data_IF_907670392686
#
_entry.id   IF_907670392686
#
_cell.length_a   1.000
_cell.length_b   1.000
_cell.length_c   1.000
_cell.angle_alpha   90.00
_cell.angle_beta   90.00
_cell.angle_gamma   90.00
#
_symmetry.space_group_name_H-M   'P 1'
#
loop_
_entity.id
_entity.type
_entity.pdbx_description
1 polymer ?
#
# COMPACT_ATOMS: atom_id res chain seq x y z
N UNK A 1 30.01 -9.91 -12.23
CA UNK A 1 28.74 -10.32 -11.82
C UNK A 1 27.76 -10.81 -12.80
N UNK A 2 27.32 -12.14 -12.50
CA UNK A 2 25.85 -12.02 -13.44
C UNK A 2 24.50 -11.26 -12.86
N UNK A 3 24.38 -10.55 -13.55
CA UNK A 3 23.19 -9.52 -13.55
C UNK A 3 22.12 -10.73 -13.68
N UNK A 4 21.11 -10.11 -12.26
CA UNK A 4 20.24 -11.43 -12.02
C UNK A 4 18.84 -10.56 -13.31
N UNK A 5 18.85 -11.54 -14.40
CA UNK A 5 17.96 -10.82 -15.12
C UNK A 5 16.69 -11.13 -14.19
N UNK A 6 15.97 -12.28 -13.56
CA UNK A 6 14.91 -12.14 -12.91
C UNK A 6 14.57 -11.22 -11.92
N UNK A 7 15.50 -10.73 -11.12
CA UNK A 7 15.23 -9.70 -10.27
C UNK A 7 14.89 -8.21 -10.88
N UNK A 8 15.73 -7.88 -11.83
CA UNK A 8 15.54 -6.46 -12.84
C UNK A 8 14.36 -6.62 -13.31
N UNK A 9 13.90 -7.85 -13.62
CA UNK A 9 12.45 -8.07 -14.70
C UNK A 9 11.29 -7.37 -13.35
N UNK A 10 11.83 -8.23 -12.42
CA UNK A 10 10.68 -8.51 -11.27
C UNK A 10 10.63 -6.41 -10.67
N UNK A 11 11.53 -6.06 -10.83
CA UNK A 11 11.22 -4.78 -10.57
C UNK A 11 11.24 -3.71 -11.19
N UNK A 12 11.21 -3.92 -12.77
CA UNK A 12 10.77 -3.30 -13.71
C UNK A 12 9.71 -3.47 -13.90
N UNK A 13 8.91 -4.28 -13.82
CA UNK A 13 7.78 -4.29 -13.88
C UNK A 13 6.44 -3.70 -12.74
N UNK A 14 7.28 -4.16 -11.42
CA UNK A 14 6.27 -3.77 -10.18
C UNK A 14 6.68 -1.93 -10.07
N UNK A 15 7.51 -1.26 -10.56
CA UNK A 15 7.52 0.32 -11.25
C UNK A 15 6.67 0.56 -11.89
N UNK A 16 6.23 -0.32 -13.21
CA UNK A 16 5.20 0.18 -13.92
C UNK A 16 3.99 -0.35 -13.24
N UNK A 17 3.70 -1.54 -12.28
CA UNK A 17 2.32 -1.63 -11.94
C UNK A 17 1.90 -0.25 -11.01
N UNK A 18 2.90 0.16 -10.09
CA UNK A 18 2.71 1.34 -9.38
C UNK A 18 2.37 2.83 -10.12
N UNK A 19 3.07 2.62 -11.07
CA UNK A 19 3.15 3.87 -12.47
C UNK A 19 1.34 4.05 -12.76
N UNK A 20 1.03 2.58 -13.23
CA UNK A 20 -0.22 2.78 -13.77
C UNK A 20 -1.14 2.63 -12.44
N UNK A 21 -1.17 2.30 -11.26
CA UNK A 21 -2.14 2.32 -10.42
C UNK A 21 -2.14 3.83 -9.66
N UNK A 22 -1.33 4.46 -9.63
CA UNK A 22 -1.06 5.72 -9.52
C UNK A 22 -1.88 6.79 -11.01
N UNK A 23 -1.61 6.44 -12.02
CA UNK A 23 -2.60 7.06 -12.93
C UNK A 23 -3.90 6.57 -13.42
N UNK A 24 -4.44 5.56 -12.18
CA UNK A 24 -6.15 5.26 -12.38
C UNK A 24 -6.24 4.39 -13.49
N UNK A 25 -5.18 3.93 -14.36
CA UNK A 25 -5.03 3.01 -15.62
C UNK A 25 -4.81 1.29 -14.73
N UNK A 26 -6.12 1.14 -14.46
CA UNK A 26 -6.22 -0.06 -13.51
C UNK A 26 -6.37 -1.68 -14.47
N UNK A 27 -6.81 -1.82 -15.68
CA UNK A 27 -6.74 -3.12 -16.89
C UNK A 27 -5.15 -2.44 -16.75
N UNK A 28 -4.17 -1.76 -17.34
CA UNK A 28 -2.64 -2.04 -17.26
C UNK A 28 -1.56 -2.17 -16.02
N UNK A 29 -2.10 -1.91 -15.00
CA UNK A 29 -1.67 -2.39 -13.92
C UNK A 29 -2.14 -3.46 -13.14
N UNK A 30 -3.07 -4.45 -13.48
CA UNK A 30 -3.39 -5.42 -13.34
C UNK A 30 -2.38 -6.18 -14.17
N UNK A 31 -2.53 -5.93 -15.78
CA UNK A 31 -1.23 -7.25 -16.41
C UNK A 31 -0.19 -6.87 -16.09
N UNK A 32 0.51 -5.60 -15.44
CA UNK A 32 2.01 -5.46 -14.54
C UNK A 32 1.88 -6.45 -13.61
N UNK A 33 1.14 -6.48 -12.97
CA UNK A 33 0.83 -6.85 -11.19
C UNK A 33 1.21 -8.41 -11.94
N UNK A 34 0.45 -8.89 -12.62
CA UNK A 34 0.51 -10.48 -13.07
C UNK A 34 1.62 -10.57 -13.84
N UNK A 35 2.70 -9.79 -14.12
CA UNK A 35 3.85 -10.20 -14.95
C UNK A 35 4.71 -10.24 -13.94
N UNK A 36 4.77 -9.47 -12.99
CA UNK A 36 5.31 -9.33 -11.49
C UNK A 36 5.30 -10.66 -10.92
N UNK A 37 3.76 -11.61 -10.57
CA UNK A 37 3.52 -12.62 -9.93
C UNK A 37 3.98 -14.11 -10.90
N UNK A 38 3.99 -13.73 -11.89
CA UNK A 38 4.52 -14.91 -12.76
C UNK A 38 5.97 -14.96 -12.62
N UNK A 39 6.81 -14.19 -12.62
CA UNK A 39 8.26 -14.50 -11.87
C UNK A 39 8.41 -14.99 -10.56
N UNK A 40 7.95 -14.21 -9.38
CA UNK A 40 7.96 -14.50 -7.87
C UNK A 40 6.35 -14.46 -7.49
N UNK A 41 5.56 -15.37 -7.22
CA UNK A 41 3.86 -14.97 -6.84
C UNK A 41 4.05 -15.43 -5.08
N UNK A 42 5.27 -15.53 -4.34
CA UNK A 42 5.14 -15.74 -3.19
C UNK A 42 5.98 -14.39 -2.56
N UNK A 43 5.66 -13.13 -3.13
CA UNK A 43 6.30 -11.76 -2.92
C UNK A 43 5.32 -11.10 -2.46
N UNK A 44 5.24 -10.57 -0.84
CA UNK A 44 3.90 -9.95 -0.52
C UNK A 44 3.83 -8.23 -0.80
N UNK A 45 4.34 -7.83 -1.56
CA UNK A 45 4.18 -6.45 -2.62
C UNK A 45 3.40 -6.70 -3.89
N UNK A 46 3.31 -7.94 -4.12
CA UNK A 46 1.67 -8.10 -5.34
C UNK A 46 0.96 -8.17 -4.83
N UNK A 47 0.70 -8.82 -3.43
CA UNK A 47 -0.99 -8.65 -3.12
C UNK A 47 -1.12 -7.44 -2.12
N UNK A 48 -0.15 -6.42 -2.15
CA UNK A 48 -0.30 -5.30 -1.51
C UNK A 48 -0.65 -4.38 -2.76
N UNK A 49 0.09 -4.60 -3.58
CA UNK A 49 -0.62 -3.98 -5.15
C UNK A 49 -1.96 -4.44 -5.30
N UNK A 50 -2.45 -5.52 -5.29
CA UNK A 50 -3.94 -6.17 -5.60
C UNK A 50 -4.82 -5.55 -4.72
N UNK A 51 -4.28 -5.41 -3.53
CA UNK A 51 -5.26 -4.50 -2.43
C UNK A 51 -5.46 -2.92 -2.73
N UNK A 52 -4.45 -2.60 -3.26
CA UNK A 52 -4.22 -1.03 -3.73
C UNK A 52 -5.48 -0.71 -5.32
N UNK A 53 -5.26 -1.90 -5.48
CA UNK A 53 -6.02 -1.77 -7.35
C UNK A 53 -7.26 -1.82 -7.06
N UNK A 54 -8.13 -2.64 -5.99
CA UNK A 54 -8.94 -3.26 -5.22
C UNK A 54 -9.63 -1.83 -4.70
N UNK A 55 -8.83 -1.75 -4.04
CA UNK A 55 -9.22 -0.41 -3.08
C UNK A 55 -9.56 0.93 -4.00
N UNK A 56 -8.35 1.21 -4.92
CA UNK A 56 -9.18 2.66 -5.90
C UNK A 56 -10.24 2.71 -6.44
N UNK A 57 -10.33 0.76 -7.03
CA UNK A 57 -11.45 0.36 -7.84
C UNK A 57 -13.14 0.53 -6.87
N UNK A 58 -12.43 0.68 -5.21
CA UNK A 58 -13.81 0.49 -4.65
C UNK A 58 -14.32 -0.75 -3.80
N UNK A 59 -13.76 -1.80 -4.41
CA UNK A 59 -13.92 -3.08 -4.04
C UNK A 59 -13.08 -3.22 -2.62
N UNK A 60 -13.64 -2.48 -1.66
CA UNK A 60 -12.86 -2.50 -0.02
C UNK A 60 -13.00 -4.26 0.51
N UNK A 61 -13.82 -4.67 0.60
CA UNK A 61 -13.81 -6.46 0.56
C UNK A 61 -12.50 -7.16 0.01
N UNK A 62 -12.25 -7.06 -1.08
CA UNK A 62 -11.06 -7.33 -2.05
C UNK A 62 -9.54 -6.75 -1.72
N UNK A 63 -9.74 -5.61 -1.52
CA UNK A 63 -9.16 -4.79 -0.62
C UNK A 63 -8.05 -5.39 0.25
N UNK A 64 -9.15 -5.49 1.65
CA UNK A 64 -8.81 -6.23 2.91
C UNK A 64 -8.37 -7.86 2.69
N UNK A 65 -8.97 -8.42 1.88
CA UNK A 65 -8.42 -10.11 1.41
C UNK A 65 -7.10 -9.63 1.23
N UNK A 66 -6.70 -8.83 0.45
CA UNK A 66 -5.19 -8.88 -0.37
C UNK A 66 -4.48 -8.18 0.59
N UNK A 67 -4.37 -7.05 1.23
CA UNK A 67 -4.20 -6.57 2.33
C UNK A 67 -3.37 -7.21 3.33
N UNK A 68 -4.38 -7.93 3.97
CA UNK A 68 -4.24 -9.56 4.81
C UNK A 68 -3.38 -10.49 4.14
N UNK A 69 -3.59 -11.29 3.18
CA UNK A 69 -2.69 -11.79 2.81
C UNK A 69 -1.27 -11.40 2.49
N UNK A 70 -0.91 -10.23 2.19
CA UNK A 70 0.36 -9.49 2.36
C UNK A 70 1.12 -9.37 3.71
N UNK A 71 0.14 -9.27 4.20
CA UNK A 71 0.62 -8.84 5.96
C UNK A 71 1.04 -10.43 6.54
N UNK A 72 0.29 -11.36 5.95
CA UNK A 72 0.47 -12.61 6.54
C UNK A 72 1.47 -13.56 5.45
N UNK A 73 1.88 -13.07 4.61
CA UNK A 73 2.89 -13.65 4.03
C UNK A 73 4.13 -13.26 4.86
N UNK A 74 4.08 -11.50 5.32
CA UNK A 74 5.39 -10.81 6.03
C UNK A 74 5.14 -10.02 6.73
N UNK A 75 4.55 -10.40 7.91
CA UNK A 75 4.15 -9.00 9.07
C UNK A 75 5.10 -8.17 9.08
N UNK A 76 6.41 -8.54 8.90
CA UNK A 76 7.30 -7.30 8.53
C UNK A 76 7.62 -6.25 7.35
N UNK A 77 6.29 -6.60 6.43
CA UNK A 77 6.46 -5.55 5.35
C UNK A 77 5.25 -4.77 5.81
N UNK A 78 5.97 -3.51 6.25
CA UNK A 78 4.95 -2.51 6.50
C UNK A 78 4.16 -1.43 5.94
N UNK A 79 4.29 -1.23 4.74
CA UNK A 79 3.11 -1.26 3.33
C UNK A 79 1.77 -2.00 3.87
N UNK A 80 1.68 -3.46 3.86
CA UNK A 80 0.58 -4.19 4.34
C UNK A 80 -0.25 -3.46 5.27
N UNK A 81 0.71 -3.19 6.15
CA UNK A 81 -0.30 -3.68 7.60
C UNK A 81 -0.80 -1.52 7.74
N UNK A 82 -0.04 -0.83 6.94
CA UNK A 82 0.08 0.33 6.84
C UNK A 82 -1.63 0.81 6.10
N UNK A 83 -1.81 -0.14 4.91
CA UNK A 83 -2.98 0.15 4.09
C UNK A 83 -4.32 -0.43 4.86
N UNK A 84 -3.95 -1.81 5.74
CA UNK A 84 -4.86 -2.30 6.10
C UNK A 84 -5.55 -1.64 7.58
N UNK A 85 -4.72 -1.15 8.25
CA UNK A 85 -5.23 0.19 9.29
C UNK A 85 -5.98 1.28 8.89
N UNK A 86 -5.35 1.63 7.17
CA UNK A 86 -6.05 2.67 7.13
C UNK A 86 -7.50 2.62 6.41
N UNK A 87 -7.45 1.33 6.12
CA UNK A 87 -9.07 0.71 5.56
C UNK A 87 -9.68 0.01 6.43
N UNK A 88 -9.24 -0.29 7.44
CA UNK A 88 -10.20 -0.54 8.71
C UNK A 88 -10.61 0.32 9.41
N UNK A 89 -10.28 1.90 9.74
CA UNK A 89 -10.06 2.50 10.57
C UNK A 89 -11.91 3.24 10.17
N UNK A 90 -12.64 3.57 11.45
CA UNK A 90 -14.13 3.90 11.70
C UNK A 90 -14.40 4.98 10.87
N UNK A 91 -13.59 5.94 10.51
CA UNK A 91 -13.20 7.45 9.94
C UNK A 91 -13.05 7.36 8.47
N UNK A 92 -12.73 6.14 7.95
CA UNK A 92 -12.68 5.46 6.62
C UNK A 92 -13.43 6.03 5.65
N UNK A 93 -13.52 7.22 4.77
CA UNK A 93 -14.23 8.01 3.73
C UNK A 93 -13.34 7.97 2.78
N UNK A 94 -13.13 6.73 2.05
CA UNK A 94 -12.36 6.98 0.90
C UNK A 94 -11.34 7.29 0.75
N UNK A 95 -10.58 7.83 1.47
CA UNK A 95 -9.60 9.03 1.76
C UNK A 95 -8.10 7.70 0.67
N UNK A 96 -7.98 8.19 -0.49
CA UNK A 96 -7.28 7.33 -1.06
C UNK A 96 -5.89 8.43 -1.22
N UNK A 97 -5.62 9.47 -0.28
CA UNK A 97 -4.58 10.01 0.49
C UNK A 97 -4.12 8.78 1.52
N UNK A 98 -2.49 8.71 1.43
CA UNK A 98 -1.76 8.16 2.00
C UNK A 98 -1.69 6.39 1.73
N UNK A 99 -2.21 5.97 0.41
CA UNK A 99 -1.64 4.43 -0.12
C UNK A 99 -0.21 4.47 -0.07
N UNK A 100 -0.02 3.12 0.55
CA UNK A 100 1.52 2.63 0.83
C UNK A 100 1.80 1.46 -0.14
N UNK A 101 2.37 2.21 -1.50
CA UNK A 101 2.59 1.20 -2.51
C UNK A 101 3.67 0.48 -2.22
N UNK A 102 4.49 0.46 -1.18
CA UNK A 102 5.28 -0.07 -0.78
C UNK A 102 7.42 0.45 -1.26
N UNK A 103 7.15 1.25 -2.25
CA UNK A 103 8.12 1.44 -2.77
C UNK A 103 8.65 3.03 -2.94
N UNK A 104 8.54 3.23 -1.20
CA UNK A 104 9.04 4.33 -0.75
C UNK A 104 10.37 3.93 -0.11
N UNK A 105 11.70 4.61 -0.74
CA UNK A 105 12.76 4.24 0.23
C UNK A 105 12.75 4.69 1.89
N UNK A 106 11.62 6.04 2.15
CA UNK A 106 11.81 6.41 2.93
C UNK A 106 10.82 5.66 3.97
N UNK A 107 11.72 5.40 5.71
CA UNK A 107 10.80 5.29 6.89
C UNK A 107 10.28 6.53 6.85
N UNK A 108 9.47 7.25 6.35
CA UNK A 108 8.14 8.46 7.30
C UNK A 108 7.36 7.88 7.81
N UNK A 109 8.18 7.58 9.05
CA UNK A 109 7.15 7.57 10.13
C UNK A 109 5.72 8.16 9.88
N UNK A 110 5.21 8.17 8.73
CA UNK A 110 4.25 9.80 8.70
C UNK A 110 3.26 9.41 9.72
N UNK A 111 3.27 10.95 10.68
CA UNK A 111 3.28 11.44 11.37
C UNK A 111 1.55 11.21 11.53
N UNK A 112 0.45 10.52 11.33
CA UNK A 112 -0.50 9.94 10.92
C UNK A 112 -1.22 11.05 12.22
N UNK A 113 -0.60 11.25 13.53
CA UNK A 113 -1.38 12.17 14.52
C UNK A 113 -0.78 12.97 14.74
N UNK A 114 -1.25 14.49 14.91
CA UNK A 114 -0.75 15.22 15.92
C UNK A 114 -1.02 15.40 17.23
N UNK A 115 -0.10 15.82 18.18
CA UNK A 115 -0.68 16.46 19.76
C UNK A 115 -1.09 17.60 19.83
N UNK A 116 -2.19 17.80 20.22
CA UNK A 116 -2.92 18.86 20.76
C UNK A 116 -3.02 19.06 21.88
N UNK A 117 -2.81 20.18 22.64
CA UNK A 117 -2.81 20.21 24.48
C UNK A 117 -3.78 21.26 24.25
N UNK A 118 -4.59 20.88 25.80
CA UNK A 118 -6.01 21.42 26.01
C UNK A 118 -5.65 22.56 27.25
N UNK A 119 -6.20 23.89 27.56
CA UNK A 119 -6.07 24.67 28.84
C UNK A 119 -5.71 24.28 30.12
N UNK A 120 -5.65 22.78 30.29
CA UNK A 120 -5.17 21.61 31.26
C UNK A 120 -3.90 21.16 30.68
N UNK A 121 -3.48 21.53 29.93
CA UNK A 121 -2.46 20.54 29.28
C UNK A 121 -2.10 19.21 29.05
N UNK A 122 -3.54 19.01 29.02
CA UNK A 122 -3.74 17.53 28.89
C UNK A 122 -3.79 17.23 27.39
N UNK A 123 -2.88 16.16 27.02
CA UNK A 123 -2.53 15.90 25.42
C UNK A 123 -3.36 15.46 24.69
N UNK A 124 -4.28 15.45 23.21
CA UNK A 124 -5.08 14.56 22.22
C UNK A 124 -4.28 14.23 21.60
N UNK A 125 -4.57 13.15 20.48
CA UNK A 125 -3.99 12.57 19.61
C UNK A 125 -4.85 13.08 18.49
N UNK A 126 -4.57 13.65 17.50
CA UNK A 126 -5.60 14.50 16.10
C UNK A 126 -5.16 13.83 14.87
N UNK A 127 -5.76 12.76 13.69
CA UNK A 127 -5.79 12.26 13.02
C UNK A 127 -5.34 13.31 12.30
N UNK A 128 -4.08 13.51 11.39
CA UNK A 128 -3.79 14.40 10.40
C UNK A 128 -4.95 14.25 8.75
N UNK A 129 -5.57 15.24 8.85
CA UNK A 129 -6.59 15.04 7.91
C UNK A 129 -5.72 15.27 6.46
N UNK A 130 -5.91 15.10 5.47
CA UNK A 130 -5.53 15.27 3.87
C UNK A 130 -6.75 15.79 2.89
N UNK A 131 -6.49 17.23 2.59
CA UNK A 131 -7.16 18.05 1.88
C UNK A 131 -6.92 17.28 0.27
#
# INVERSE_FOLDING_TARGET
>A
MKINHKENKFKFYMDKAILELKNRNYESARDYIFKVMMIDDSAPEIHNLLGILYELNKNIDLAHKHYSAAYSLNATFKPARNNLERISDFSYKYSICNIDYGNNEENIEKQLYTVIYDEDNIGKFVKINCY
#
